data_IF_033770951845
#
_entry.id   IF_033770951845
#
_cell.length_a   1.000
_cell.length_b   1.000
_cell.length_c   1.000
_cell.angle_alpha   90.00
_cell.angle_beta   90.00
_cell.angle_gamma   90.00
#
_symmetry.space_group_name_H-M   'P 1'
#
loop_
_entity.id
_entity.type
_entity.pdbx_description
1 polymer ?
#
# COMPACT_ATOMS: atom_id res chain seq x y z
N UNK A 1 -12.93 14.90 -3.77
CA UNK A 1 -13.04 14.06 -3.50
C UNK A 1 -13.73 13.30 -5.01
N UNK A 2 -14.46 14.41 -5.12
CA UNK A 2 -14.44 13.84 -6.59
C UNK A 2 -13.66 13.32 -7.54
N UNK A 3 -12.52 13.74 -7.13
CA UNK A 3 -11.36 13.29 -7.61
C UNK A 3 -11.43 11.95 -8.38
N UNK A 4 -11.09 10.80 -7.39
CA UNK A 4 -11.00 9.48 -7.10
C UNK A 4 -12.31 8.61 -7.66
N UNK A 5 -13.55 9.50 -7.71
CA UNK A 5 -14.64 8.51 -8.60
C UNK A 5 -14.71 9.00 -9.82
N UNK A 6 -14.08 9.73 -10.23
CA UNK A 6 -13.80 10.11 -11.78
C UNK A 6 -12.67 9.23 -12.19
N UNK A 7 -12.16 8.35 -11.86
CA UNK A 7 -11.30 7.41 -12.63
C UNK A 7 -11.88 6.28 -12.89
N UNK A 8 -11.32 5.74 -13.91
CA UNK A 8 -11.72 4.52 -14.76
C UNK A 8 -11.79 3.23 -14.18
N UNK A 9 -13.12 3.05 -14.22
CA UNK A 9 -13.36 1.49 -13.70
C UNK A 9 -12.54 0.52 -13.74
N UNK A 10 -11.31 0.58 -14.05
CA UNK A 10 -10.36 -0.60 -13.93
C UNK A 10 -10.05 -0.80 -13.08
N UNK A 11 -9.70 -2.61 -12.85
CA UNK A 11 -9.95 -2.99 -11.48
C UNK A 11 -8.68 -2.65 -11.14
N UNK A 12 -8.25 -2.21 -9.94
CA UNK A 12 -6.58 -2.08 -9.23
C UNK A 12 -5.82 -1.03 -9.71
N UNK A 13 -6.57 -0.06 -10.53
CA UNK A 13 -6.28 1.33 -10.65
C UNK A 13 -7.19 2.52 -9.98
N UNK A 14 -6.45 2.91 -9.14
CA UNK A 14 -7.16 4.16 -8.32
C UNK A 14 -8.30 3.54 -7.42
N UNK A 15 -8.97 2.65 -7.86
CA UNK A 15 -10.22 2.51 -6.97
C UNK A 15 -10.15 2.40 -5.74
N UNK A 16 -11.52 2.91 -4.93
CA UNK A 16 -11.75 3.67 -3.71
C UNK A 16 -12.66 1.99 -3.13
N UNK A 17 -12.44 1.40 -2.02
CA UNK A 17 -12.61 0.60 -1.17
C UNK A 17 -12.74 0.75 0.29
N UNK A 18 -13.60 -0.15 1.41
CA UNK A 18 -13.39 0.57 2.75
C UNK A 18 -12.55 -0.75 2.95
N UNK A 19 -11.96 -0.32 4.38
CA UNK A 19 -11.50 -1.71 4.87
C UNK A 19 -12.92 -2.25 6.07
N UNK A 20 -12.43 -3.51 6.56
CA UNK A 20 -13.78 -4.18 7.45
C UNK A 20 -12.49 -4.69 7.99
N UNK A 21 -11.36 -4.74 8.29
CA UNK A 21 -10.65 -5.51 8.39
C UNK A 21 -9.96 -5.48 10.47
N UNK A 22 -10.53 -5.83 11.49
CA UNK A 22 -9.78 -5.41 12.29
C UNK A 22 -10.08 -3.91 12.69
N UNK A 23 -8.88 -3.65 12.97
CA UNK A 23 -8.46 -1.85 13.31
C UNK A 23 -8.14 -1.00 12.55
N UNK A 24 -9.24 -1.09 10.98
CA UNK A 24 -8.51 -0.68 10.17
C UNK A 24 -10.09 -0.28 9.63
N UNK A 25 -11.15 -1.01 10.36
CA UNK A 25 -12.77 -1.30 9.80
C UNK A 25 -12.80 0.30 9.62
N UNK A 26 -13.01 0.59 8.18
CA UNK A 26 -13.61 2.02 8.28
C UNK A 26 -12.50 2.72 7.32
N UNK A 27 -11.74 2.30 7.34
CA UNK A 27 -10.23 3.02 6.83
C UNK A 27 -10.64 3.06 5.15
N UNK A 28 -10.25 4.31 4.61
CA UNK A 28 -10.20 4.03 3.23
C UNK A 28 -9.06 3.68 2.31
N UNK A 29 -9.32 2.70 1.36
CA UNK A 29 -8.35 1.56 1.38
C UNK A 29 -8.39 2.20 -0.52
N UNK A 30 -7.25 2.87 -1.15
CA UNK A 30 -7.12 3.01 -2.58
C UNK A 30 -6.62 2.13 -3.22
N UNK A 31 -7.17 1.00 -4.18
CA UNK A 31 -6.60 0.00 -4.79
C UNK A 31 -6.06 0.50 -5.91
N UNK A 32 -4.70 0.46 -6.04
CA UNK A 32 -4.01 0.72 -7.47
C UNK A 32 -3.23 -0.26 -7.56
N UNK A 33 -3.45 -1.68 -7.65
CA UNK A 33 -2.66 -2.99 -7.51
C UNK A 33 -2.56 -3.23 -8.96
N UNK A 34 -3.17 -2.58 -10.24
CA UNK A 34 -2.77 -3.29 -11.46
C UNK A 34 -1.51 -3.26 -12.08
N UNK A 35 -0.71 -2.14 -11.98
CA UNK A 35 0.89 -2.01 -12.19
C UNK A 35 1.39 -1.13 -11.32
N UNK A 36 2.93 -1.38 -11.24
CA UNK A 36 3.83 0.02 -11.03
C UNK A 36 4.99 0.48 -11.53
N UNK A 37 5.10 1.62 -11.45
CA UNK A 37 6.25 1.80 -12.52
C UNK A 37 7.14 3.22 -11.75
N UNK A 38 7.96 3.67 -11.69
CA UNK A 38 8.71 4.91 -11.33
C UNK A 38 7.55 6.19 -11.40
N UNK A 39 7.20 6.30 -12.42
CA UNK A 39 6.04 7.78 -12.50
C UNK A 39 4.74 7.51 -11.88
N UNK A 40 4.26 5.84 -12.40
CA UNK A 40 2.91 5.41 -11.46
C UNK A 40 2.93 5.70 -9.89
N UNK A 41 4.55 5.27 -9.72
CA UNK A 41 4.08 5.25 -8.21
C UNK A 41 4.04 6.55 -7.10
N UNK A 42 4.92 7.56 -8.40
CA UNK A 42 4.97 8.83 -7.99
C UNK A 42 3.81 9.83 -8.05
N UNK A 43 3.00 9.17 -9.22
CA UNK A 43 1.74 9.57 -9.35
C UNK A 43 0.77 9.56 -7.96
N UNK A 44 1.02 8.28 -7.48
CA UNK A 44 -0.23 7.92 -6.58
C UNK A 44 0.58 8.24 -5.21
N UNK A 45 1.67 8.12 -4.84
CA UNK A 45 2.34 8.85 -3.50
C UNK A 45 1.32 10.87 -3.44
N UNK A 46 1.34 11.13 -4.62
CA UNK A 46 0.46 12.73 -4.37
C UNK A 46 -0.74 12.32 -4.09
N UNK A 47 -1.41 11.03 -5.16
CA UNK A 47 -3.13 11.08 -4.78
C UNK A 47 -2.90 10.58 -2.98
N UNK A 48 -2.26 9.42 -2.70
CA UNK A 48 -1.75 9.55 -1.05
C UNK A 48 -1.75 10.74 -0.48
N UNK A 49 -0.66 11.19 -0.73
CA UNK A 49 -0.42 12.77 0.14
C UNK A 49 -1.65 13.44 0.31
N UNK A 50 -2.55 13.85 -0.56
CA UNK A 50 -4.01 14.60 -0.28
C UNK A 50 -4.74 14.24 0.16
N UNK A 51 -4.84 12.77 1.25
CA UNK A 51 -5.79 12.46 1.65
C UNK A 51 -5.75 12.75 3.09
N UNK A 52 -6.88 12.51 3.56
CA UNK A 52 -6.75 12.28 5.43
C UNK A 52 -5.57 11.46 6.19
N UNK A 53 -5.11 11.90 6.67
CA UNK A 53 -4.26 11.05 8.23
C UNK A 53 -4.61 10.24 8.95
N UNK A 54 -3.86 9.04 9.20
CA UNK A 54 -2.36 9.00 9.05
C UNK A 54 -2.57 8.57 7.51
N UNK A 55 -1.47 8.43 6.64
CA UNK A 55 -1.49 8.15 5.44
C UNK A 55 -0.50 6.92 5.27
N UNK A 56 -1.21 6.11 4.46
CA UNK A 56 -0.75 4.69 4.60
C UNK A 56 0.56 4.17 2.96
N UNK A 57 1.63 3.88 2.69
CA UNK A 57 1.94 3.51 1.81
C UNK A 57 1.81 1.90 1.69
N UNK A 58 1.09 1.36 0.57
CA UNK A 58 1.88 -0.09 0.92
C UNK A 58 2.10 -0.59 -0.32
N UNK A 59 3.42 -0.80 -0.87
CA UNK A 59 4.09 -1.19 -2.00
C UNK A 59 4.53 -2.63 -2.10
N UNK A 60 4.70 -3.33 -3.65
CA UNK A 60 5.37 -4.28 -4.08
C UNK A 60 6.40 -3.95 -4.62
N UNK A 61 6.93 -4.80 -5.09
CA UNK A 61 7.96 -4.61 -5.94
C UNK A 61 7.30 -3.85 -7.49
N UNK A 62 8.30 -2.81 -7.73
CA UNK A 62 8.37 -2.46 -9.01
C UNK A 62 8.91 -3.23 -10.38
N UNK A 63 8.22 -3.43 -10.85
CA UNK A 63 8.17 -4.63 -12.40
C UNK A 63 9.24 -3.83 -13.49
N UNK A 64 10.05 -4.53 -14.64
CA UNK A 64 10.75 -3.85 -15.40
C UNK A 64 11.16 -2.66 -15.37
N UNK A 65 12.22 -2.58 -13.90
CA UNK A 65 13.08 -1.59 -14.02
C UNK A 65 14.66 -2.04 -14.05
N UNK A 66 14.56 -2.98 -14.69
CA UNK A 66 16.01 -3.61 -14.90
C UNK A 66 17.11 -2.88 -13.73
N UNK A 67 18.35 -3.24 -13.86
CA UNK A 67 19.19 -2.87 -12.92
C UNK A 67 19.39 -1.63 -12.41
N UNK A 68 18.10 -0.59 -12.89
CA UNK A 68 18.12 0.57 -11.97
C UNK A 68 16.81 0.43 -10.90
N UNK A 69 16.13 -0.68 -10.84
CA UNK A 69 15.89 -1.61 -9.77
C UNK A 69 15.64 -0.78 -8.70
N UNK A 70 17.11 -1.03 -8.05
CA UNK A 70 17.42 -0.72 -6.74
C UNK A 70 17.12 0.84 -6.38
N UNK A 71 17.96 1.54 -7.66
CA UNK A 71 17.88 3.10 -7.34
C UNK A 71 16.53 3.92 -7.78
N UNK A 72 15.31 3.49 -8.61
CA UNK A 72 14.20 3.52 -8.54
C UNK A 72 13.22 3.74 -7.05
N UNK A 73 13.77 2.20 -6.42
CA UNK A 73 12.62 1.71 -5.42
C UNK A 73 13.32 2.97 -4.56
N UNK A 74 14.54 3.34 -4.10
CA UNK A 74 15.16 3.96 -3.16
C UNK A 74 14.50 5.28 -3.14
N UNK A 75 14.37 6.13 -4.96
CA UNK A 75 13.63 7.31 -5.08
C UNK A 75 12.06 7.25 -4.52
N UNK A 76 11.42 6.03 -4.94
CA UNK A 76 10.02 6.33 -4.29
C UNK A 76 10.21 6.13 -2.89
N UNK A 77 10.55 5.29 -1.87
CA UNK A 77 11.17 5.61 -0.90
C UNK A 77 11.66 7.19 -0.06
N UNK A 78 12.51 7.70 -0.84
CA UNK A 78 12.73 8.75 -0.31
C UNK A 78 11.40 9.56 -0.89
N UNK A 79 10.54 9.59 -2.06
CA UNK A 79 9.69 10.82 -2.33
C UNK A 79 8.46 10.68 -1.43
N UNK A 80 8.18 9.62 -0.63
CA UNK A 80 7.21 8.94 0.01
C UNK A 80 7.39 9.75 1.34
N UNK A 81 8.52 9.97 2.16
CA UNK A 81 8.77 10.58 2.88
C UNK A 81 8.95 12.03 2.73
N UNK A 82 9.32 12.71 1.44
CA UNK A 82 9.31 13.85 1.07
C UNK A 82 7.69 14.59 1.23
N UNK A 83 6.95 13.64 0.65
CA UNK A 83 5.45 13.68 0.16
C UNK A 83 4.50 13.92 1.77
N UNK A 84 5.18 13.45 2.88
CA UNK A 84 4.62 13.26 4.34
C UNK A 84 3.71 12.03 4.52
N UNK A 85 3.88 11.23 3.92
CA UNK A 85 3.48 9.79 3.79
C UNK A 85 3.76 9.19 5.30
N UNK A 86 2.47 8.83 6.16
CA UNK A 86 3.19 8.83 7.41
C UNK A 86 3.73 7.43 7.68
N UNK A 87 4.08 6.15 6.88
CA UNK A 87 4.23 5.21 6.94
C UNK A 87 4.10 4.23 5.44
N UNK A 88 5.09 3.67 5.54
CA UNK A 88 5.24 2.50 4.11
C UNK A 88 5.75 1.24 4.57
N UNK A 89 4.83 0.70 4.37
CA UNK A 89 5.05 -0.97 4.10
C UNK A 89 5.15 -1.50 3.12
N UNK A 90 6.27 -2.49 2.48
CA UNK A 90 6.99 -2.93 1.75
C UNK A 90 7.03 -4.28 1.74
N UNK A 91 6.47 -4.97 0.18
CA UNK A 91 6.63 -6.41 0.12
C UNK A 91 7.76 -6.92 -0.54
N UNK A 92 8.54 -7.85 -0.68
CA UNK A 92 9.10 -7.92 -1.48
C UNK A 92 10.98 -7.61 -1.15
N UNK A 93 11.54 -8.66 -1.88
CA UNK A 93 13.31 -7.99 -1.55
C UNK A 93 13.64 -6.94 -2.35
N UNK A 94 12.98 -6.77 -3.64
CA UNK A 94 13.59 -5.10 -4.42
C UNK A 94 12.42 -4.33 -3.62
N UNK A 95 12.01 -4.49 -2.36
CA UNK A 95 11.44 -3.07 -1.79
C UNK A 95 12.63 -2.74 -1.01
N UNK A 96 13.41 -3.47 -0.46
CA UNK A 96 14.28 -2.80 1.02
C UNK A 96 15.44 -1.72 0.54
N UNK A 97 15.30 -1.27 -0.36
CA UNK A 97 15.94 0.04 -0.71
C UNK A 97 15.05 1.13 -0.83
N UNK A 98 13.63 1.13 -0.71
CA UNK A 98 12.83 2.14 -0.47
C UNK A 98 12.29 2.11 0.83
N UNK A 99 12.56 1.09 1.99
CA UNK A 99 12.58 1.22 3.28
C UNK A 99 13.56 2.01 3.49
N UNK A 100 14.75 1.63 2.90
CA UNK A 100 16.11 2.04 3.62
C UNK A 100 16.22 4.13 3.75
N UNK A 101 15.57 3.98 2.01
CA UNK A 101 15.66 5.62 2.27
C UNK A 101 14.08 6.27 2.30
N UNK A 102 13.66 5.81 2.63
CA UNK A 102 12.15 6.26 3.85
C UNK A 102 12.70 6.52 5.45
N UNK A 103 13.32 5.20 5.48
CA UNK A 103 13.69 5.48 7.24
C UNK A 103 12.80 5.02 7.72
N UNK A 104 12.80 5.62 9.27
CA UNK A 104 11.92 5.49 10.37
C UNK A 104 10.50 5.30 10.20
N UNK A 105 9.70 4.51 10.05
CA UNK A 105 8.11 4.77 9.67
C UNK A 105 8.05 3.22 8.62
N UNK A 106 9.13 2.93 7.90
CA UNK A 106 9.44 2.10 7.11
C UNK A 106 9.20 0.60 7.37
N UNK A 107 8.82 -0.30 6.86
CA UNK A 107 8.75 -1.86 7.49
C UNK A 107 8.75 -2.56 6.69
N UNK A 108 9.53 -3.43 6.24
CA UNK A 108 9.56 -4.50 4.93
C UNK A 108 9.30 -6.20 5.58
N UNK A 109 8.61 -6.87 4.62
CA UNK A 109 8.19 -7.96 4.69
C UNK A 109 8.07 -8.79 3.31
N UNK A 110 8.51 -9.95 3.46
CA UNK A 110 8.49 -10.76 2.39
C UNK A 110 7.24 -12.13 2.24
N UNK A 111 6.38 -11.74 2.98
CA UNK A 111 5.32 -12.39 2.95
C UNK A 111 4.11 -11.63 3.01
N UNK A 112 2.53 -11.56 2.17
CA UNK A 112 1.60 -10.24 2.34
C UNK A 112 1.12 -10.86 3.35
N UNK A 113 0.53 -11.98 4.01
CA UNK A 113 0.07 -12.35 5.22
C UNK A 113 0.52 -11.57 6.58
N UNK A 114 2.12 -11.62 6.55
CA UNK A 114 2.86 -11.01 7.62
C UNK A 114 2.74 -9.33 7.39
N UNK A 115 2.81 -9.10 6.04
CA UNK A 115 2.18 -7.46 6.26
C UNK A 115 0.87 -7.36 6.32
N UNK A 116 -0.15 -7.88 5.89
CA UNK A 116 -1.50 -7.33 6.58
C UNK A 116 -1.72 -7.64 7.77
N UNK A 117 -1.04 -8.62 8.69
CA UNK A 117 -0.90 -8.50 10.21
C UNK A 117 -0.42 -7.51 10.88
N UNK A 118 0.39 -6.90 10.28
CA UNK A 118 1.14 -5.48 10.33
C UNK A 118 0.63 -4.40 10.46
N UNK A 119 -0.14 -4.50 9.04
CA UNK A 119 -1.16 -2.93 9.13
C UNK A 119 -1.87 -3.41 10.37
N UNK A 120 -2.28 -4.87 10.16
CA UNK A 120 -3.94 -4.26 11.64
C UNK A 120 -3.68 -3.86 13.04
N UNK A 121 -1.86 -4.85 13.38
CA UNK A 121 -1.44 -4.55 14.38
C UNK A 121 -1.08 -2.87 14.83
N UNK A 122 -0.85 -2.67 13.46
CA UNK A 122 -0.15 -0.88 13.60
C UNK A 122 -1.31 0.06 14.43
N UNK A 123 -2.94 -0.19 14.72
CA UNK A 123 -3.47 0.49 15.05
C UNK A 123 -3.99 1.84 14.08
N UNK A 124 -3.63 2.11 12.74
CA UNK A 124 -3.80 3.28 12.15
C UNK A 124 -5.18 3.91 12.18
N UNK A 125 -6.37 2.89 12.60
CA UNK A 125 -7.54 3.53 12.61
C UNK A 125 -8.59 3.51 11.43
N UNK A 126 -9.80 4.62 11.69
CA UNK A 126 -10.88 4.74 10.49
C UNK A 126 -10.72 5.82 9.77
N UNK A 127 -9.65 6.13 10.34
CA UNK A 127 -10.09 7.51 9.67
C UNK A 127 -8.26 7.46 8.89
N UNK A 128 -7.91 6.55 8.48
CA UNK A 128 -6.49 5.95 7.82
C UNK A 128 -6.87 6.42 6.42
N UNK A 129 -5.92 6.35 5.40
CA UNK A 129 -6.37 6.36 4.03
C UNK A 129 -4.74 5.83 3.52
N UNK A 130 -5.17 4.16 3.15
CA UNK A 130 -4.07 3.33 2.56
C UNK A 130 -4.09 3.16 1.03
N UNK A 131 -3.17 3.28 0.42
CA UNK A 131 -2.67 3.00 -0.87
C UNK A 131 -2.16 2.23 -1.18
N UNK A 132 -2.50 0.93 -1.81
CA UNK A 132 -2.20 -0.43 -2.10
C UNK A 132 -1.24 -0.50 -3.64
N UNK A 133 -0.26 -1.01 -4.03
CA UNK A 133 0.29 -0.83 -5.52
C UNK A 133 1.53 -1.80 -5.28
N UNK A 134 1.67 -2.52 -6.54
CA UNK A 134 2.50 -2.66 -7.06
C UNK A 134 2.68 -3.72 -8.56
N UNK A 135 3.31 -4.12 -9.00
CA UNK A 135 3.67 -4.84 -10.31
C UNK A 135 2.79 -5.77 -10.14
N UNK A 136 1.87 -6.17 -12.25
CA UNK A 136 1.29 -6.86 -11.76
C UNK A 136 1.76 -8.32 -11.50
N UNK A 137 3.13 -8.85 -11.27
CA UNK A 137 3.17 -9.97 -10.57
C UNK A 137 3.26 -10.08 -9.33
N UNK A 138 3.02 -9.19 -8.43
CA UNK A 138 3.17 -9.18 -7.05
C UNK A 138 1.90 -9.28 -6.72
N UNK A 139 1.18 -9.41 -7.65
CA UNK A 139 -0.78 -9.46 -7.17
C UNK A 139 -1.04 -9.07 -5.33
N UNK A 140 -1.01 -7.54 -5.65
CA UNK A 140 -1.21 -7.01 -4.20
C UNK A 140 -2.25 -6.22 -4.33
N UNK A 141 -3.36 -7.30 -5.16
CA UNK A 141 -4.73 -6.97 -4.74
C UNK A 141 -5.20 -7.82 -3.67
N UNK A 142 -4.32 -9.11 -2.96
CA UNK A 142 -4.90 -9.98 -2.04
C UNK A 142 -4.27 -9.13 -0.83
N UNK A 143 -3.70 -7.98 -1.04
CA UNK A 143 -3.93 -7.52 0.34
C UNK A 143 -4.81 -6.34 0.54
N UNK A 144 -5.37 -5.92 -0.48
CA UNK A 144 -6.31 -5.13 -0.80
C UNK A 144 -7.54 -6.55 -0.49
N UNK A 145 -8.27 -7.54 -0.58
CA UNK A 145 -8.82 -8.45 -0.31
C UNK A 145 -8.86 -8.09 0.89
N UNK A 146 -7.69 -8.94 1.57
CA UNK A 146 -7.22 -9.34 2.72
C UNK A 146 -7.99 -8.01 3.88
N UNK A 147 -8.16 -6.78 3.32
CA UNK A 147 -8.17 -6.04 4.60
C UNK A 147 -9.92 -5.40 4.09
N UNK A 148 -10.37 -5.88 3.14
CA UNK A 148 -11.42 -5.80 2.94
C UNK A 148 -12.57 -6.77 3.57
N UNK A 149 -12.02 -7.75 4.29
CA UNK A 149 -12.62 -9.19 4.68
C UNK A 149 -12.46 -9.11 6.16
N UNK A 150 -14.03 -9.24 6.74
CA UNK A 150 -13.71 -8.79 8.36
C UNK A 150 -12.79 -10.11 8.73
N UNK A 151 -13.06 -11.31 8.19
CA UNK A 151 -12.07 -12.49 9.12
C UNK A 151 -10.08 -12.41 9.05
N UNK A 152 -10.06 -11.30 7.74
CA UNK A 152 -9.00 -10.89 7.73
C UNK A 152 -8.10 -10.93 9.22
N UNK A 153 -8.82 -10.30 10.24
CA UNK A 153 -8.33 -9.75 11.55
C UNK A 153 -7.71 -10.92 12.21
N UNK A 154 -7.48 -12.09 11.51
CA UNK A 154 -6.89 -12.75 12.35
C UNK A 154 -7.48 -13.85 13.85
N UNK A 155 -8.79 -13.29 13.92
CA UNK A 155 -9.48 -14.28 14.64
C UNK A 155 -9.75 -15.28 13.72
N UNK A 156 -9.55 -15.95 13.85
CA UNK A 156 -9.66 -16.79 13.01
C UNK A 156 -10.77 -17.68 13.21
N UNK A 157 -10.72 -17.40 12.97
CA UNK A 157 -11.22 -18.56 12.05
C UNK A 157 -11.58 -19.50 12.56
N UNK A 158 -11.76 -19.15 12.72
CA UNK A 158 -12.31 -19.79 12.59
C UNK A 158 -12.96 -20.25 12.67
N UNK A 159 -12.73 -20.11 13.11
CA UNK A 159 -13.65 -20.16 12.88
C UNK A 159 -14.02 -20.65 12.32
N UNK A 160 -13.78 -21.05 12.17
CA UNK A 160 -14.70 -21.72 11.45
C UNK A 160 -14.96 -22.26 11.41
#
# INVERSE_FOLDING_TARGET
KAGLEAFAPVKGRLQVARAAAGSLAGATVIDDTYNANPDSMRAAIDVLAAQSAPRVLVIGEMGEVGDEGPAFHREIGAYARERGIDALFALGAATQPACDAYGAGARHFDDAAALVAALLAANFGAHATLLVKGSRFMKMERVVDALANETASGAAPDAH
#
